data_IF_981580525813
#
_entry.id   IF_981580525813
#
_cell.length_a   1.000
_cell.length_b   1.000
_cell.length_c   1.000
_cell.angle_alpha   90.00
_cell.angle_beta   90.00
_cell.angle_gamma   90.00
#
_symmetry.space_group_name_H-M   'P 1'
#
loop_
_entity.id
_entity.type
_entity.pdbx_description
1 polymer ?
#
# COMPACT_ATOMS: atom_id res chain seq x y z
N UNK A 1 -9.45 -14.82 27.56
CA UNK A 1 -8.97 -13.76 26.96
C UNK A 1 -8.00 -13.57 28.07
N UNK A 2 -7.28 -13.80 28.99
CA UNK A 2 -5.89 -13.73 29.62
C UNK A 2 -4.98 -14.11 29.44
N UNK A 3 -4.82 -15.52 28.43
CA UNK A 3 -4.00 -16.57 28.07
C UNK A 3 -3.27 -15.65 26.93
N UNK A 4 -4.33 -15.12 25.70
CA UNK A 4 -3.69 -14.81 24.44
C UNK A 4 -2.66 -13.58 25.00
N UNK A 5 -3.24 -12.33 25.92
CA UNK A 5 -2.60 -11.41 25.81
C UNK A 5 -0.96 -11.74 26.49
N UNK A 6 -1.02 -13.28 27.56
CA UNK A 6 0.01 -14.00 28.16
C UNK A 6 0.77 -14.54 27.10
N UNK A 7 0.55 -14.66 26.13
CA UNK A 7 1.73 -15.68 24.90
C UNK A 7 2.09 -14.35 24.70
N UNK A 8 1.06 -13.41 24.16
CA UNK A 8 1.94 -11.82 23.07
C UNK A 8 3.12 -11.75 23.71
N UNK A 9 3.04 -11.66 25.44
CA UNK A 9 3.89 -10.54 26.59
C UNK A 9 5.13 -11.79 26.37
N UNK A 10 4.95 -13.08 26.65
CA UNK A 10 5.97 -13.87 26.29
C UNK A 10 6.57 -14.29 25.04
N UNK A 11 6.68 -13.76 24.49
CA UNK A 11 7.11 -13.13 22.79
C UNK A 11 8.01 -12.59 23.04
N UNK A 12 6.96 -10.92 23.14
CA UNK A 12 8.03 -10.01 23.22
C UNK A 12 8.93 -9.80 24.01
N UNK A 13 8.89 -10.51 25.40
CA UNK A 13 10.14 -10.49 26.32
C UNK A 13 11.13 -11.62 26.03
N UNK A 14 10.72 -12.24 24.95
CA UNK A 14 12.09 -13.42 24.17
C UNK A 14 12.58 -12.49 23.03
N UNK A 15 12.28 -11.56 22.76
CA UNK A 15 13.21 -10.37 21.90
C UNK A 15 14.26 -10.26 22.87
N UNK A 16 15.71 -10.23 22.42
CA UNK A 16 16.69 -10.04 22.71
C UNK A 16 16.57 -8.38 22.81
N UNK A 17 16.51 -7.53 23.72
CA UNK A 17 16.92 -5.93 23.84
C UNK A 17 18.44 -5.93 23.39
N UNK A 18 18.20 -5.39 22.47
CA UNK A 18 19.73 -4.61 21.96
C UNK A 18 19.53 -3.80 21.97
N UNK A 19 19.74 -2.64 22.69
CA UNK A 19 20.39 -1.36 23.17
C UNK A 19 21.89 -1.81 22.91
N UNK A 20 22.67 -0.81 22.15
CA UNK A 20 24.04 -0.75 22.04
C UNK A 20 24.65 -1.43 20.89
N UNK A 21 24.96 -0.66 20.02
CA UNK A 21 26.09 -0.72 18.57
C UNK A 21 27.23 -1.94 18.90
N UNK A 22 27.28 -2.56 17.79
CA UNK A 22 28.61 -3.02 17.39
C UNK A 22 28.51 -4.14 16.78
N UNK A 23 29.02 -4.11 15.23
CA UNK A 23 29.65 -5.48 14.48
C UNK A 23 29.25 -5.39 13.13
N UNK A 24 29.54 -4.83 11.81
CA UNK A 24 28.94 -5.02 10.66
C UNK A 24 28.99 -6.32 10.65
N UNK A 25 30.00 -7.44 11.13
CA UNK A 25 29.73 -8.86 10.72
C UNK A 25 28.29 -9.22 10.59
N UNK A 26 27.64 -9.11 11.77
CA UNK A 26 26.30 -9.70 12.00
C UNK A 26 24.62 -8.96 11.38
N UNK A 27 25.29 -8.04 10.52
CA UNK A 27 24.21 -7.54 9.69
C UNK A 27 24.11 -8.23 8.69
N UNK A 28 25.53 -8.81 8.13
CA UNK A 28 25.81 -9.53 6.68
C UNK A 28 25.08 -10.47 7.19
N UNK A 29 25.38 -11.34 8.03
CA UNK A 29 24.43 -12.99 8.27
C UNK A 29 22.92 -12.73 8.48
N UNK A 30 22.14 -11.66 8.93
CA UNK A 30 20.98 -11.29 9.12
C UNK A 30 20.39 -10.99 7.39
N UNK A 31 20.91 -10.15 6.35
CA UNK A 31 20.89 -10.08 5.13
C UNK A 31 20.89 -11.37 4.49
N UNK A 32 21.91 -12.34 4.97
CA UNK A 32 21.51 -13.80 4.19
C UNK A 32 19.99 -14.69 4.20
N UNK A 33 20.17 -14.18 5.81
CA UNK A 33 18.73 -15.07 5.92
C UNK A 33 17.77 -14.25 5.79
N UNK A 34 17.57 -13.27 5.17
CA UNK A 34 16.39 -12.35 4.45
C UNK A 34 16.27 -12.63 3.42
N UNK A 35 17.62 -13.06 2.51
CA UNK A 35 17.69 -13.98 1.35
C UNK A 35 16.83 -15.38 1.09
N UNK A 36 17.37 -16.00 1.65
CA UNK A 36 16.81 -17.23 1.87
C UNK A 36 15.40 -17.00 1.98
N UNK A 37 14.35 -16.51 2.41
CA UNK A 37 13.40 -16.40 2.58
C UNK A 37 12.25 -15.55 1.08
N UNK A 38 13.44 -14.86 0.27
CA UNK A 38 12.62 -14.33 -0.79
C UNK A 38 12.91 -15.60 -1.98
N UNK A 39 13.82 -16.23 -1.43
CA UNK A 39 14.28 -17.69 -2.90
C UNK A 39 12.56 -18.78 -2.60
N UNK A 40 11.98 -18.79 -1.56
CA UNK A 40 11.06 -19.62 -1.17
C UNK A 40 9.48 -19.16 -1.69
N UNK A 41 9.64 -17.30 -1.82
CA UNK A 41 8.46 -17.32 -2.68
C UNK A 41 7.92 -17.10 -3.67
N UNK A 42 7.57 -18.32 -4.09
CA UNK A 42 6.75 -18.97 -5.63
C UNK A 42 5.75 -17.87 -5.15
N UNK A 43 5.61 -16.96 -5.68
CA UNK A 43 4.55 -16.43 -6.17
C UNK A 43 4.18 -16.60 -7.29
N UNK A 44 2.77 -17.77 -6.91
CA UNK A 44 2.42 -18.43 -8.45
C UNK A 44 1.51 -16.94 -9.04
N UNK A 45 1.92 -16.78 -10.13
CA UNK A 45 1.20 -16.02 -10.96
C UNK A 45 -0.26 -16.14 -11.64
N UNK A 46 -1.01 -17.10 -10.81
CA UNK A 46 -1.82 -17.79 -11.19
C UNK A 46 -3.67 -16.80 -10.13
N UNK A 47 -3.94 -16.29 -11.51
CA UNK A 47 -5.10 -15.01 -10.92
C UNK A 47 -4.85 -14.45 -9.79
N UNK A 48 -4.77 -13.20 -10.12
CA UNK A 48 -5.31 -11.77 -8.92
C UNK A 48 -6.46 -11.94 -9.68
N UNK A 49 -7.86 -12.23 -9.19
CA UNK A 49 -9.05 -12.02 -9.41
C UNK A 49 -9.12 -10.71 -9.70
N UNK A 50 -9.22 -9.84 -10.90
CA UNK A 50 -9.84 -8.96 -10.59
C UNK A 50 -10.93 -8.64 -10.12
N UNK A 51 -10.63 -8.14 -8.56
CA UNK A 51 -11.87 -7.23 -7.82
C UNK A 51 -12.07 -6.28 -8.44
N UNK A 52 -13.09 -6.61 -9.58
CA UNK A 52 -13.97 -5.22 -10.14
C UNK A 52 -14.81 -4.83 -8.74
N UNK A 53 -14.29 -3.81 -8.24
CA UNK A 53 -14.68 -3.15 -7.04
C UNK A 53 -16.38 -2.63 -7.94
N UNK A 54 -17.08 -3.56 -7.85
CA UNK A 54 -18.40 -3.01 -7.59
C UNK A 54 -18.59 -2.14 -6.82
N UNK A 55 -18.58 -0.70 -7.45
CA UNK A 55 -18.73 0.74 -6.43
C UNK A 55 -20.06 0.65 -6.22
N UNK A 56 -20.45 -0.46 -4.76
CA UNK A 56 -21.59 -0.51 -4.37
C UNK A 56 -21.82 1.19 -4.11
N UNK A 57 -22.69 2.06 -4.73
CA UNK A 57 -23.71 3.10 -4.71
C UNK A 57 -24.23 3.11 -3.52
N UNK A 58 -23.60 2.78 -2.03
CA UNK A 58 -23.57 3.33 -0.65
C UNK A 58 -24.06 4.92 -1.17
N UNK A 59 -24.78 5.18 -0.94
CA UNK A 59 -25.87 6.44 -0.80
C UNK A 59 -25.66 7.05 0.53
N UNK A 60 -24.18 7.23 1.46
CA UNK A 60 -23.79 8.22 2.24
C UNK A 60 -23.11 9.15 1.99
N UNK A 61 -24.73 9.79 1.85
CA UNK A 61 -24.42 11.38 1.71
C UNK A 61 -24.15 12.16 0.41
N UNK A 62 -25.15 13.09 -0.28
CA UNK A 62 -25.05 13.41 -0.98
C UNK A 62 -23.62 14.47 -1.52
N UNK A 63 -22.66 14.68 -0.53
CA UNK A 63 -21.54 15.81 -0.16
C UNK A 63 -20.67 14.33 -0.67
N UNK A 64 -20.30 13.23 -0.57
CA UNK A 64 -19.70 12.22 -1.09
C UNK A 64 -19.52 12.22 -2.59
N UNK A 65 -20.41 11.62 -2.42
CA UNK A 65 -20.94 11.56 -4.27
C UNK A 65 -20.89 12.84 -5.25
N UNK A 66 -20.90 13.70 -4.87
CA UNK A 66 -20.02 15.21 -5.63
C UNK A 66 -18.92 15.17 -6.13
N UNK A 67 -18.51 14.60 -4.54
CA UNK A 67 -16.64 14.65 -4.61
C UNK A 67 -16.60 13.80 -5.28
N UNK A 68 -16.44 12.68 -5.47
CA UNK A 68 -16.38 11.73 -5.93
C UNK A 68 -16.91 11.49 -7.22
N UNK A 69 -17.72 12.13 -8.14
CA UNK A 69 -18.31 12.62 -9.42
C UNK A 69 -16.60 13.27 -9.78
N UNK A 70 -16.67 14.07 -9.10
CA UNK A 70 -15.67 15.49 -9.57
C UNK A 70 -13.92 14.91 -9.08
N UNK A 71 -13.98 13.66 -8.83
CA UNK A 71 -12.40 12.80 -8.91
C UNK A 71 -12.63 11.95 -10.18
N UNK A 72 -14.00 11.16 -10.14
CA UNK A 72 -13.69 10.57 -11.41
C UNK A 72 -14.11 11.44 -12.92
N UNK A 73 -14.88 12.72 -12.55
CA UNK A 73 -14.22 13.47 -13.56
C UNK A 73 -12.91 13.92 -14.23
N UNK A 74 -11.79 13.80 -13.28
CA UNK A 74 -10.84 13.90 -13.62
C UNK A 74 -9.70 13.25 -13.90
N UNK A 75 -9.96 11.57 -13.28
CA UNK A 75 -9.55 10.59 -13.76
C UNK A 75 -10.16 10.36 -15.27
N UNK A 76 -11.03 10.75 -15.85
CA UNK A 76 -11.81 10.49 -17.66
C UNK A 76 -10.94 11.62 -18.30
N UNK A 77 -10.54 12.65 -17.43
CA UNK A 77 -10.05 13.62 -18.31
C UNK A 77 -8.46 13.25 -19.14
N UNK A 78 -7.92 13.02 -18.13
CA UNK A 78 -6.78 12.57 -17.84
C UNK A 78 -6.50 10.69 -18.69
N UNK A 79 -7.40 10.34 -19.14
CA UNK A 79 -7.77 8.77 -19.49
C UNK A 79 -6.17 7.71 -18.10
N UNK A 80 -7.38 8.34 -17.20
CA UNK A 80 -6.40 6.99 -15.94
C UNK A 80 -7.85 6.04 -15.48
N UNK A 81 -8.34 6.46 -15.71
CA UNK A 81 -9.63 5.92 -14.98
C UNK A 81 -9.44 4.04 -14.90
N UNK A 82 -9.06 3.83 -15.86
CA UNK A 82 -8.84 1.91 -16.26
C UNK A 82 -7.41 2.00 -15.91
N UNK A 83 -6.38 2.53 -15.80
CA UNK A 83 -4.87 2.50 -15.19
C UNK A 83 -4.44 2.27 -13.62
N UNK A 84 -3.83 0.95 -13.83
CA UNK A 84 -3.34 0.78 -12.45
C UNK A 84 -2.39 1.95 -12.60
N UNK A 85 -1.74 1.92 -11.13
CA UNK A 85 -0.80 3.12 -10.38
C UNK A 85 0.74 2.91 -10.82
N UNK A 86 0.72 1.27 -11.26
CA UNK A 86 2.12 0.49 -11.36
C UNK A 86 2.83 0.49 -12.66
N UNK A 87 1.38 0.65 -13.79
CA UNK A 87 2.02 1.26 -14.98
C UNK A 87 2.20 2.44 -15.45
N UNK A 88 2.04 3.56 -14.42
CA UNK A 88 1.98 4.79 -14.63
C UNK A 88 3.55 5.28 -14.58
N UNK A 89 3.96 6.35 -15.75
CA UNK A 89 5.28 6.71 -15.45
C UNK A 89 5.14 7.93 -14.80
N UNK A 90 6.30 8.88 -14.26
CA UNK A 90 6.72 9.41 -13.35
C UNK A 90 5.86 10.69 -13.69
N UNK A 91 6.33 10.82 -15.32
CA UNK A 91 5.69 12.31 -16.46
C UNK A 91 4.34 12.22 -15.85
N UNK A 92 3.45 11.07 -16.32
CA UNK A 92 2.10 10.69 -16.41
C UNK A 92 1.36 11.07 -14.79
N UNK A 93 2.17 10.76 -13.49
CA UNK A 93 1.96 10.94 -12.36
C UNK A 93 2.17 12.01 -11.89
N UNK A 94 3.05 13.00 -12.52
CA UNK A 94 2.97 14.29 -12.26
C UNK A 94 1.90 15.61 -13.48
N UNK A 95 1.49 14.88 -14.51
CA UNK A 95 0.42 15.51 -15.34
C UNK A 95 -1.00 14.98 -14.86
N UNK A 96 -1.51 13.62 -13.67
CA UNK A 96 -2.17 13.38 -13.23
C UNK A 96 -2.57 14.67 -12.10
N UNK A 97 -1.66 14.73 -11.63
CA UNK A 97 -1.38 15.66 -9.85
C UNK A 97 -1.79 17.27 -10.42
N UNK A 98 -1.11 17.86 -11.77
CA UNK A 98 -1.36 19.00 -12.24
C UNK A 98 -3.07 19.25 -12.45
N UNK A 99 -3.49 18.13 -12.87
CA UNK A 99 -5.17 17.81 -13.53
C UNK A 99 -5.93 18.13 -11.92
N UNK A 100 -5.50 17.56 -10.73
CA UNK A 100 -6.20 17.42 -9.48
C UNK A 100 -5.96 19.21 -8.60
N UNK A 101 -4.83 19.33 -9.14
CA UNK A 101 -4.50 20.79 -8.55
C UNK A 101 -5.16 21.74 -9.12
N UNK A 102 -5.75 21.87 -10.62
CA UNK A 102 -6.49 22.73 -11.45
C UNK A 102 -7.92 22.37 -11.20
N UNK A 103 -8.27 21.52 -10.98
CA UNK A 103 -9.61 20.56 -10.27
C UNK A 103 -9.68 21.53 -8.41
N UNK A 104 -8.48 21.99 -8.02
CA UNK A 104 -8.97 22.51 -6.53
C UNK A 104 -8.81 21.26 -5.65
N UNK A 105 -8.14 20.13 -5.96
CA UNK A 105 -7.97 18.96 -4.96
C UNK A 105 -6.76 18.64 -4.78
N UNK A 106 -6.39 19.07 -3.60
CA UNK A 106 -4.81 18.95 -2.87
C UNK A 106 -4.78 18.03 -2.26
N UNK A 107 -3.35 17.11 -1.94
CA UNK A 107 -3.25 16.05 -1.35
C UNK A 107 -2.16 16.59 -0.40
N UNK A 108 -2.42 16.75 1.08
CA UNK A 108 -1.64 16.70 2.38
C UNK A 108 -1.35 15.41 3.08
#
# INVERSE_FOLDING_TARGET
MLEENYKTVQTLQLQPSQNVISDDADMAAEIAALGEIMENLDIDDEERDNVDMEVEDTNEGLGKSEFKKKIIGVLKQGDFEGKRSSKLTQVHFMYLLSLFNEAGIHFS
#
